data_IF_707042192837
#
_entry.id   IF_707042192837
#
_cell.length_a   1.000
_cell.length_b   1.000
_cell.length_c   1.000
_cell.angle_alpha   90.00
_cell.angle_beta   90.00
_cell.angle_gamma   90.00
#
_symmetry.space_group_name_H-M   'P 1'
#
loop_
_entity.id
_entity.type
_entity.pdbx_description
1 polymer ?
#
# COMPACT_ATOMS: atom_id res chain seq x y z
N UNK A 1 -14.31 23.82 -7.27
CA UNK A 1 -14.52 22.32 -6.06
C UNK A 1 -15.27 22.80 -4.51
N UNK A 2 -16.27 22.31 -4.85
CA UNK A 2 -17.58 22.19 -3.53
C UNK A 2 -16.92 21.62 -2.22
N UNK A 3 -15.67 22.33 -1.61
CA UNK A 3 -15.08 21.76 -0.71
C UNK A 3 -15.72 21.10 0.79
N UNK A 4 -17.32 22.18 0.52
CA UNK A 4 -18.25 21.77 2.11
C UNK A 4 -18.74 20.64 1.96
N UNK A 5 -19.24 19.90 0.31
CA UNK A 5 -19.52 18.55 0.20
C UNK A 5 -18.39 17.30 0.58
N UNK A 6 -17.01 17.64 0.75
CA UNK A 6 -16.25 16.83 0.50
C UNK A 6 -15.48 16.75 1.68
N UNK A 7 -14.87 17.80 2.72
CA UNK A 7 -14.83 17.56 3.95
C UNK A 7 -15.92 16.98 5.13
N UNK A 8 -15.31 15.92 6.08
CA UNK A 8 -16.57 15.63 6.81
C UNK A 8 -16.53 16.65 7.72
N UNK A 9 -17.72 16.76 8.30
CA UNK A 9 -18.30 17.98 9.30
C UNK A 9 -17.20 18.33 10.66
N UNK A 10 -16.43 16.95 11.06
CA UNK A 10 -15.82 16.59 11.88
C UNK A 10 -13.98 17.02 11.42
N UNK A 11 -14.07 17.10 10.40
CA UNK A 11 -12.56 17.67 9.71
C UNK A 11 -12.10 18.87 9.57
N UNK A 12 -10.83 19.28 8.98
CA UNK A 12 -9.85 20.56 9.59
C UNK A 12 -11.17 21.58 8.75
N UNK A 13 -10.53 22.93 9.10
CA UNK A 13 -11.52 23.96 8.70
C UNK A 13 -10.97 24.30 7.39
N UNK A 14 -12.06 24.60 6.26
CA UNK A 14 -11.88 24.85 5.02
C UNK A 14 -11.00 25.29 4.48
N UNK A 15 -10.60 26.67 5.16
CA UNK A 15 -9.36 27.70 4.90
C UNK A 15 -7.99 26.95 5.52
N UNK A 16 -7.78 25.86 6.20
CA UNK A 16 -6.66 25.32 6.32
C UNK A 16 -6.36 24.30 5.21
N UNK A 17 -7.63 23.72 5.06
CA UNK A 17 -7.78 22.56 3.77
C UNK A 17 -7.42 23.36 2.70
N UNK A 18 -7.70 24.30 2.11
CA UNK A 18 -7.25 25.06 0.93
C UNK A 18 -5.39 25.40 0.78
N UNK A 19 -5.36 25.75 1.85
CA UNK A 19 -4.19 26.13 1.98
C UNK A 19 -2.95 24.97 1.42
N UNK A 20 -3.68 23.60 2.44
CA UNK A 20 -2.70 22.18 2.27
C UNK A 20 -2.66 21.95 0.57
N UNK A 21 -4.11 22.38 0.42
CA UNK A 21 -4.39 21.59 -1.48
C UNK A 21 -3.32 22.33 -2.42
N UNK A 22 -3.50 23.80 -1.77
CA UNK A 22 -2.78 24.82 -2.93
C UNK A 22 -1.16 24.39 -2.62
N UNK A 23 -0.49 24.17 -1.35
CA UNK A 23 0.73 23.65 -1.00
C UNK A 23 0.90 22.64 -2.18
N UNK A 24 0.31 21.18 -2.39
CA UNK A 24 0.84 19.83 -2.25
C UNK A 24 0.09 19.35 -3.98
N UNK A 25 -0.74 20.21 -4.50
CA UNK A 25 -1.80 19.85 -5.48
C UNK A 25 -0.31 19.68 -6.95
N UNK A 26 0.31 19.63 -6.95
CA UNK A 26 1.96 19.35 -7.88
C UNK A 26 2.52 18.47 -7.37
N UNK A 27 2.31 17.84 -5.95
CA UNK A 27 3.19 16.55 -5.14
C UNK A 27 2.76 15.20 -5.44
N UNK A 28 3.29 14.47 -5.35
CA UNK A 28 2.92 12.82 -5.13
C UNK A 28 3.61 12.67 -3.85
N UNK A 29 2.17 12.44 -2.64
CA UNK A 29 2.20 11.70 -1.68
C UNK A 29 2.34 10.85 -1.39
N UNK A 30 3.20 10.36 -0.75
CA UNK A 30 3.72 8.89 -0.14
C UNK A 30 3.12 8.14 1.09
N UNK A 31 2.29 7.51 0.97
CA UNK A 31 1.61 7.16 2.27
C UNK A 31 2.23 5.55 2.38
N UNK A 32 3.26 5.27 3.52
CA UNK A 32 2.92 4.01 4.41
C UNK A 32 2.27 3.69 5.20
N UNK A 33 1.09 2.62 4.52
CA UNK A 33 0.25 2.15 5.57
C UNK A 33 1.28 0.48 6.17
N UNK A 34 1.02 0.30 7.14
CA UNK A 34 1.74 -1.38 7.93
C UNK A 34 1.35 -1.27 9.18
N UNK A 35 1.96 -2.41 9.71
CA UNK A 35 2.15 -3.01 11.04
C UNK A 35 -0.07 -3.64 11.36
N UNK A 36 -0.05 -3.65 12.41
CA UNK A 36 -1.49 -4.17 12.44
C UNK A 36 -3.09 -3.63 12.50
N UNK A 37 -2.72 -2.37 11.61
CA UNK A 37 -3.75 -1.88 11.48
C UNK A 37 -5.07 -2.84 10.80
N UNK A 38 -4.00 -3.64 9.90
CA UNK A 38 -5.24 -4.17 8.31
C UNK A 38 -5.82 -5.54 9.39
N UNK A 39 -5.84 -6.00 10.81
CA UNK A 39 -7.31 -6.49 11.09
C UNK A 39 -8.09 -6.33 11.55
N UNK A 40 -8.16 -4.91 11.54
CA UNK A 40 -9.04 -3.92 12.29
C UNK A 40 -9.58 -3.59 11.11
N UNK A 41 -11.17 -4.36 10.61
CA UNK A 41 -11.75 -4.14 9.74
C UNK A 41 -12.71 -2.20 9.43
N UNK A 42 -12.41 -1.63 10.72
CA UNK A 42 -12.89 -0.04 10.77
C UNK A 42 -12.25 0.47 10.37
N UNK A 43 -10.97 0.37 10.63
CA UNK A 43 -9.44 1.09 10.52
C UNK A 43 -9.32 1.13 9.18
N UNK A 44 -9.38 -0.12 8.53
CA UNK A 44 -9.47 -0.27 7.27
C UNK A 44 -10.51 0.86 6.10
N UNK A 45 -11.78 0.29 6.92
CA UNK A 45 -12.32 1.34 6.04
C UNK A 45 -12.27 2.79 6.27
N UNK A 46 -11.79 3.50 7.24
CA UNK A 46 -11.61 4.82 7.46
C UNK A 46 -10.26 5.37 6.65
N UNK A 47 -9.56 4.57 6.64
CA UNK A 47 -8.59 4.74 5.47
C UNK A 47 -8.53 4.92 4.13
N UNK A 48 -9.52 3.73 3.28
CA UNK A 48 -9.93 3.80 2.01
C UNK A 48 -10.83 4.83 2.32
N UNK A 49 -11.61 5.77 2.92
CA UNK A 49 -12.63 7.02 3.18
C UNK A 49 -11.59 8.17 3.18
N UNK A 50 -10.94 8.16 4.10
CA UNK A 50 -9.59 9.33 3.64
C UNK A 50 -8.72 9.43 2.66
N UNK A 51 -8.26 8.14 2.28
CA UNK A 51 -8.00 8.59 0.50
C UNK A 51 -8.82 8.65 -0.49
N UNK A 52 -9.80 8.70 -0.18
CA UNK A 52 -10.60 8.88 -1.85
C UNK A 52 -10.90 10.44 -0.93
N UNK A 53 -11.05 10.66 0.22
CA UNK A 53 -11.27 12.87 0.13
C UNK A 53 -9.83 12.73 -0.47
N UNK A 54 -9.08 12.51 0.20
CA UNK A 54 -7.83 13.28 -0.74
C UNK A 54 -7.51 13.01 -2.22
N UNK A 55 -7.86 12.36 -2.25
CA UNK A 55 -8.42 11.74 -4.34
C UNK A 55 -9.30 12.92 -4.77
N UNK A 56 -10.25 13.62 -4.25
CA UNK A 56 -11.47 14.18 -4.23
C UNK A 56 -11.05 15.45 -4.39
N UNK A 57 -10.06 15.75 -3.16
CA UNK A 57 -9.22 16.90 -3.15
C UNK A 57 -8.18 17.45 -4.23
N UNK A 58 -8.15 16.58 -4.83
CA UNK A 58 -7.32 16.48 -5.90
C UNK A 58 -5.66 16.16 -5.64
N UNK A 59 -5.42 15.99 -4.59
CA UNK A 59 -3.97 15.01 -4.32
C UNK A 59 -3.50 13.86 -4.59
N UNK A 60 -2.53 14.08 -5.33
CA UNK A 60 -2.45 12.31 -6.05
C UNK A 60 -1.67 11.86 -4.74
N UNK A 61 -1.81 10.40 -5.03
CA UNK A 61 -1.36 9.66 -3.48
C UNK A 61 -0.46 8.41 -4.16
N UNK A 62 0.31 7.82 -3.69
CA UNK A 62 0.92 6.56 -3.64
C UNK A 62 1.25 5.69 -2.55
N UNK A 63 0.18 4.91 -2.16
CA UNK A 63 -0.12 4.01 -0.84
C UNK A 63 0.96 2.68 -1.47
N UNK A 64 2.22 2.56 -0.37
CA UNK A 64 2.93 1.63 0.13
C UNK A 64 2.62 0.75 1.02
N UNK A 65 1.91 -0.51 1.07
CA UNK A 65 1.43 -1.19 1.79
C UNK A 65 2.18 -2.42 2.59
N UNK A 66 2.42 -3.36 3.26
CA UNK A 66 2.37 -4.41 3.78
C UNK A 66 1.79 -5.33 3.97
N UNK A 67 2.23 -6.59 4.34
CA UNK A 67 1.24 -8.01 4.43
C UNK A 67 1.35 -8.59 5.60
N UNK A 68 2.27 -8.22 6.48
CA UNK A 68 2.84 -8.80 7.60
C UNK A 68 1.70 -10.00 8.34
N UNK A 69 1.35 -9.72 9.33
CA UNK A 69 -0.11 -9.69 9.90
C UNK A 69 -0.95 -10.89 8.89
N UNK A 70 -1.31 -10.30 7.81
CA UNK A 70 -1.46 -11.30 6.83
C UNK A 70 -1.46 -12.46 6.20
N UNK A 71 -0.01 -12.06 5.97
CA UNK A 71 1.12 -13.62 5.46
C UNK A 71 1.32 -14.34 7.00
N UNK A 72 1.04 -13.61 8.13
CA UNK A 72 1.51 -14.44 9.12
C UNK A 72 0.24 -15.58 9.32
N UNK A 73 -1.05 -14.90 9.14
CA UNK A 73 -2.67 -15.68 9.40
C UNK A 73 -2.61 -16.73 8.32
N UNK A 74 -2.08 -16.91 7.07
CA UNK A 74 -2.34 -17.49 5.78
C UNK A 74 -1.03 -19.02 5.76
N UNK A 75 -0.01 -18.26 6.73
CA UNK A 75 0.86 -19.48 6.82
C UNK A 75 0.70 -20.53 7.65
N UNK A 76 0.11 -19.66 9.06
CA UNK A 76 -0.63 -20.83 10.01
C UNK A 76 -2.08 -21.28 9.65
N UNK A 77 -2.92 -21.01 8.90
CA UNK A 77 -3.93 -21.71 8.29
C UNK A 77 -3.17 -23.20 7.78
N UNK A 78 -1.77 -22.64 6.67
CA UNK A 78 -1.30 -23.68 5.84
C UNK A 78 -0.23 -24.67 7.12
N UNK A 79 -0.28 -24.61 7.83
CA UNK A 79 0.55 -25.55 9.56
C UNK A 79 1.96 -24.70 8.97
N UNK A 80 2.40 -23.84 8.76
CA UNK A 80 3.48 -23.26 8.23
C UNK A 80 4.69 -22.08 9.66
N UNK A 81 5.11 -22.24 9.81
CA UNK A 81 5.95 -22.03 11.23
C UNK A 81 6.61 -20.80 10.62
N UNK A 82 6.30 -19.47 10.72
CA UNK A 82 7.54 -18.35 10.42
C UNK A 82 8.75 -18.32 11.21
N UNK A 83 10.25 -18.43 10.50
CA UNK A 83 11.14 -17.96 11.21
C UNK A 83 12.02 -16.78 11.24
N UNK A 84 12.23 -16.28 11.54
CA UNK A 84 13.24 -14.80 11.19
C UNK A 84 14.18 -14.34 11.86
N UNK A 85 15.44 -14.04 11.10
CA UNK A 85 16.99 -14.01 11.16
C UNK A 85 16.67 -12.46 11.15
N UNK A 86 17.36 -11.93 12.08
CA UNK A 86 17.48 -10.54 12.47
C UNK A 86 16.16 -9.37 11.68
N UNK A 87 15.50 -9.70 12.07
CA UNK A 87 14.07 -9.25 11.59
C UNK A 87 13.44 -9.56 10.26
N UNK A 88 13.94 -10.51 9.30
CA UNK A 88 13.77 -10.78 8.44
C UNK A 88 13.10 -12.21 8.37
N UNK A 89 11.76 -12.58 7.38
CA UNK A 89 11.39 -13.62 7.46
C UNK A 89 12.18 -14.46 6.51
N UNK A 90 12.59 -15.91 7.10
CA UNK A 90 13.35 -16.86 6.62
C UNK A 90 12.23 -16.97 5.75
N UNK A 91 12.29 -16.97 3.98
CA UNK A 91 10.92 -17.43 2.72
C UNK A 91 11.57 -18.13 2.06
N UNK A 92 11.29 -19.55 2.09
CA UNK A 92 11.50 -20.88 1.62
C UNK A 92 10.34 -20.63 0.11
N UNK A 93 10.41 -21.43 -0.90
CA UNK A 93 9.86 -21.43 -2.09
C UNK A 93 8.12 -21.65 -1.90
N UNK A 94 8.01 -22.64 -0.59
CA UNK A 94 6.32 -22.71 -0.15
C UNK A 94 6.08 -21.44 0.37
N UNK A 95 7.06 -20.43 1.12
CA UNK A 95 6.69 -19.53 1.79
C UNK A 95 6.31 -18.36 0.69
N UNK A 96 6.91 -17.91 0.22
CA UNK A 96 7.50 -16.94 -0.93
C UNK A 96 5.74 -17.01 -1.96
N UNK A 97 5.52 -17.86 -2.70
CA UNK A 97 4.26 -18.04 -3.05
C UNK A 97 2.99 -17.72 -2.15
N UNK A 98 2.98 -18.22 -0.83
CA UNK A 98 2.21 -17.73 0.02
C UNK A 98 2.18 -15.65 0.18
N UNK A 99 3.37 -15.26 0.33
CA UNK A 99 3.81 -13.99 0.61
C UNK A 99 3.42 -13.17 -0.54
N UNK A 100 4.05 -13.68 -1.68
CA UNK A 100 3.35 -12.74 -3.02
C UNK A 100 1.48 -12.94 -3.21
N UNK A 101 0.91 -13.81 -3.69
CA UNK A 101 -0.43 -14.24 -3.47
C UNK A 101 -1.32 -12.96 -2.47
N UNK A 102 -0.62 -13.42 -0.81
CA UNK A 102 -1.13 -12.75 -0.26
C UNK A 102 -1.17 -11.02 0.05
N UNK A 103 0.07 -10.43 -0.57
CA UNK A 103 0.16 -9.12 -0.98
C UNK A 103 -0.57 -8.54 -2.21
N UNK A 104 -0.80 -9.59 -3.30
CA UNK A 104 -1.55 -9.21 -4.75
C UNK A 104 -2.70 -8.74 -3.90
N UNK A 105 -3.44 -10.16 -3.09
CA UNK A 105 -4.67 -9.93 -2.55
C UNK A 105 -5.32 -8.40 -2.50
N UNK A 106 -4.47 -8.46 -1.36
CA UNK A 106 -4.30 -7.24 -0.11
C UNK A 106 -4.33 -5.71 -1.32
N UNK A 107 -3.28 -6.03 -2.16
CA UNK A 107 -3.40 -5.04 -3.59
C UNK A 107 -5.08 -4.31 -3.80
N UNK A 108 -5.18 -5.64 -4.46
CA UNK A 108 -6.61 -5.87 -4.84
C UNK A 108 -7.43 -5.20 -4.39
N UNK A 109 -7.50 -5.96 -3.07
CA UNK A 109 -8.81 -5.17 -1.92
C UNK A 109 -8.70 -4.11 -1.35
N UNK A 110 -7.23 -3.43 -1.48
CA UNK A 110 -7.58 -1.72 -1.88
C UNK A 110 -7.79 -1.08 -2.66
N UNK A 111 -7.22 -1.48 -3.95
CA UNK A 111 -8.00 -1.11 -5.57
C UNK A 111 -9.25 -1.15 -5.16
N UNK A 112 -10.11 -2.44 -5.18
CA UNK A 112 -11.79 -2.91 -5.41
C UNK A 112 -11.84 -1.40 -4.24
N UNK A 113 -11.55 -1.22 -2.93
CA UNK A 113 -12.22 -0.59 -2.32
C UNK A 113 -12.44 1.12 -2.47
N UNK A 114 -11.44 1.09 -2.85
CA UNK A 114 -10.79 2.51 -3.52
C UNK A 114 -12.25 3.04 -4.54
N UNK A 115 -12.51 2.33 -5.68
CA UNK A 115 -13.21 2.09 -7.19
C UNK A 115 -14.33 1.90 -6.92
N UNK A 116 -15.04 1.26 -5.41
CA UNK A 116 -16.41 1.44 -4.87
C UNK A 116 -16.74 2.80 -4.65
N UNK A 117 -15.70 3.36 -3.80
CA UNK A 117 -15.61 4.74 -3.45
C UNK A 117 -15.84 5.89 -4.77
N UNK A 118 -15.99 5.37 -5.65
CA UNK A 118 -15.22 6.17 -7.42
C UNK A 118 -14.48 6.90 -6.97
N UNK A 119 -13.18 6.27 -6.50
CA UNK A 119 -12.18 6.47 -6.60
C UNK A 119 -11.35 6.05 -7.60
N UNK A 120 -10.40 6.45 -8.60
CA UNK A 120 -9.57 5.60 -9.55
C UNK A 120 -8.28 5.07 -9.07
N UNK A 121 -8.25 4.02 -8.97
CA UNK A 121 -6.71 3.34 -8.47
C UNK A 121 -6.19 2.06 -9.43
N UNK A 122 -4.75 2.47 -9.13
CA UNK A 122 -4.46 1.31 -9.97
C UNK A 122 -3.10 0.57 -9.04
N UNK A 123 -3.43 -0.44 -8.95
CA UNK A 123 -2.55 -1.76 -8.09
C UNK A 123 -1.41 -2.03 -9.05
N UNK A 124 -0.15 -1.90 -7.97
CA UNK A 124 1.20 -2.38 -8.75
C UNK A 124 1.75 -3.04 -7.90
N UNK A 125 2.64 -4.10 -8.63
CA UNK A 125 3.24 -5.27 -7.74
C UNK A 125 4.40 -5.57 -8.53
N UNK A 126 5.82 -5.85 -8.04
CA UNK A 126 6.74 -6.20 -8.94
C UNK A 126 6.31 -7.14 -9.88
N UNK A 127 6.28 -8.12 -9.87
CA UNK A 127 5.85 -9.36 -10.84
C UNK A 127 5.05 -8.72 -11.86
N UNK A 128 4.21 -7.78 -11.76
CA UNK A 128 3.64 -7.68 -12.89
C UNK A 128 4.03 -6.39 -13.89
N UNK A 129 4.89 -5.34 -12.73
CA UNK A 129 5.49 -4.14 -13.54
C UNK A 129 6.97 -3.89 -13.43
N UNK A 130 8.01 -4.59 -12.70
CA UNK A 130 9.32 -4.90 -12.69
C UNK A 130 9.67 -3.51 -11.56
N UNK A 131 9.16 -2.75 -10.62
CA UNK A 131 9.47 -1.91 -10.43
C UNK A 131 10.85 -2.05 -9.74
N UNK A 132 10.61 -2.27 -8.81
CA UNK A 132 11.76 -2.92 -7.80
C UNK A 132 12.89 -3.88 -7.89
N UNK A 133 14.07 -3.99 -8.64
CA UNK A 133 15.16 -4.98 -9.58
C UNK A 133 15.81 -4.63 -7.79
N UNK A 134 16.13 -6.30 -7.37
CA UNK A 134 16.41 -6.86 -5.82
C UNK A 134 17.86 -7.50 -6.46
N UNK A 135 18.70 -7.30 -5.16
CA UNK A 135 19.91 -8.06 -4.61
C UNK A 135 19.52 -9.62 -4.33
N UNK A 136 19.63 -10.51 -4.57
CA UNK A 136 19.62 -11.60 -3.48
C UNK A 136 20.27 -11.81 -1.87
N UNK A 137 19.43 -11.71 -0.96
CA UNK A 137 19.85 -11.29 0.37
C UNK A 137 21.00 -13.01 0.72
N UNK A 138 20.98 -13.34 2.22
CA UNK A 138 22.32 -13.83 2.74
C UNK A 138 21.08 -15.55 2.42
N UNK A 139 21.67 -16.44 2.13
CA UNK A 139 21.45 -17.48 1.59
C UNK A 139 20.44 -18.42 2.23
N UNK A 140 20.78 -18.02 3.90
CA UNK A 140 20.09 -18.82 4.95
C UNK A 140 18.96 -17.76 4.67
N UNK A 141 18.13 -17.10 4.07
CA UNK A 141 17.19 -16.24 3.72
C UNK A 141 16.13 -16.69 2.79
N UNK A 142 16.89 -17.25 2.24
CA UNK A 142 15.97 -18.02 0.79
C UNK A 142 15.85 -17.12 -0.27
N UNK A 143 13.95 -16.12 -0.42
CA UNK A 143 13.67 -15.65 -1.38
C UNK A 143 13.95 -14.28 -0.81
N UNK A 144 14.54 -13.43 -0.18
CA UNK A 144 14.78 -12.71 0.28
C UNK A 144 15.58 -11.58 -0.30
N UNK A 145 15.21 -10.52 -0.44
CA UNK A 145 16.11 -9.46 -1.75
C UNK A 145 16.43 -7.88 -1.18
N UNK A 146 17.45 -7.50 -0.52
CA UNK A 146 17.75 -6.13 -0.96
C UNK A 146 17.52 -4.81 -2.13
N UNK A 147 16.53 -4.30 -1.97
CA UNK A 147 16.34 -2.94 -3.37
C UNK A 147 17.84 -2.40 -3.24
N UNK A 148 18.33 -2.95 -4.94
CA UNK A 148 19.00 -2.12 -5.90
C UNK A 148 18.92 -1.04 -6.45
N UNK A 149 17.35 -1.27 -7.31
CA UNK A 149 17.26 -0.04 -8.40
C UNK A 149 15.96 -0.57 -8.33
N UNK A 150 15.11 0.88 -8.30
CA UNK A 150 13.65 1.46 -8.80
C UNK A 150 13.43 1.89 -10.02
N UNK A 151 12.84 1.40 -10.80
CA UNK A 151 12.25 1.89 -12.16
C UNK A 151 10.64 3.00 -11.59
N UNK A 152 11.66 4.39 -11.83
CA UNK A 152 10.46 5.35 -11.11
C UNK A 152 9.28 5.98 -12.90
N UNK A 153 10.17 5.52 -13.66
CA UNK A 153 9.14 5.38 -15.01
C UNK A 153 7.81 5.04 -15.17
N UNK A 154 7.81 4.39 -14.39
CA UNK A 154 6.76 3.18 -14.02
C UNK A 154 5.71 4.00 -13.41
N UNK A 155 6.11 4.20 -11.78
CA UNK A 155 5.35 5.36 -10.95
C UNK A 155 4.87 6.15 -12.27
N UNK A 156 5.89 6.80 -12.36
CA UNK A 156 5.44 8.28 -12.92
C UNK A 156 4.68 8.34 -14.09
N UNK A 157 4.62 7.34 -15.34
CA UNK A 157 3.94 7.33 -16.26
C UNK A 157 2.22 6.89 -15.78
N UNK A 158 1.89 6.27 -15.09
CA UNK A 158 0.64 6.03 -14.06
C UNK A 158 0.02 7.21 -13.49
N UNK A 159 0.96 8.12 -12.95
CA UNK A 159 0.69 9.59 -12.43
C UNK A 159 -0.19 10.35 -13.15
N UNK A 160 0.55 10.43 -14.31
CA UNK A 160 0.43 11.13 -15.16
C UNK A 160 -0.95 11.63 -15.37
#
# INVERSE_FOLDING_TARGET
MDLEKIIPKNGPPINEVSKYIEKYKDDLICLKYGGNIFLDRSIFISFIEDLSILNKLGIKICVIHGGGPRIQKELEKSNIQSKFIRGLRVTDEKIIDIVENVLIDFNNDIVSSLEKMGTKAVGIHTKKNNIIEVLRDAPELGFVGTPNKINNEIILNIIK
#
